data_IF_012839846706
#
_entry.id   IF_012839846706
#
_cell.length_a   1.000
_cell.length_b   1.000
_cell.length_c   1.000
_cell.angle_alpha   90.00
_cell.angle_beta   90.00
_cell.angle_gamma   90.00
#
_symmetry.space_group_name_H-M   'P 1'
#
loop_
_entity.id
_entity.type
_entity.pdbx_description
1 polymer ?
#
# COMPACT_ATOMS: atom_id res chain seq x y z
N UNK A 1 -39.51 -20.69 33.14
CA UNK A 1 -38.45 -21.46 32.48
C UNK A 1 -39.34 -22.67 32.02
N UNK A 2 -39.09 -22.91 30.70
CA UNK A 2 -37.27 -23.08 30.02
C UNK A 2 -37.21 -22.41 29.13
N UNK A 3 -36.27 -22.61 28.88
CA UNK A 3 -35.35 -22.05 27.75
C UNK A 3 -35.36 -23.25 26.21
N UNK A 4 -34.99 -23.06 25.38
CA UNK A 4 -34.65 -23.38 24.10
C UNK A 4 -33.56 -22.78 23.58
N UNK A 5 -32.09 -24.06 23.77
CA UNK A 5 -31.27 -23.08 22.67
C UNK A 5 -31.62 -23.59 21.04
N UNK A 6 -31.35 -22.23 20.44
CA UNK A 6 -31.15 -22.62 19.16
C UNK A 6 -29.83 -22.81 18.31
N UNK A 7 -29.35 -23.53 17.96
CA UNK A 7 -28.18 -24.36 17.44
C UNK A 7 -26.96 -22.85 16.63
N UNK A 8 -26.34 -22.31 17.00
CA UNK A 8 -25.48 -21.90 15.75
C UNK A 8 -24.82 -23.24 15.06
N UNK A 9 -25.56 -23.05 14.06
CA UNK A 9 -24.58 -23.36 12.80
C UNK A 9 -23.15 -23.31 11.98
N UNK A 10 -22.43 -23.67 12.76
CA UNK A 10 -21.19 -23.30 12.23
C UNK A 10 -20.87 -23.84 10.56
N UNK A 11 -21.14 -22.89 9.64
CA UNK A 11 -20.78 -22.96 8.41
C UNK A 11 -19.01 -22.37 8.74
N UNK A 12 -18.39 -23.27 8.61
CA UNK A 12 -17.01 -23.12 8.27
C UNK A 12 -16.81 -23.22 6.45
N UNK A 13 -17.49 -21.69 5.86
CA UNK A 13 -17.46 -22.52 4.86
C UNK A 13 -15.66 -21.78 4.43
N UNK A 14 -15.31 -22.38 4.01
CA UNK A 14 -13.81 -22.44 3.35
C UNK A 14 -13.96 -21.23 2.19
N UNK A 15 -13.81 -20.29 2.43
CA UNK A 15 -13.97 -18.94 1.04
C UNK A 15 -13.09 -19.76 0.16
N UNK A 16 -13.77 -19.40 -0.90
CA UNK A 16 -12.37 -19.93 -2.03
C UNK A 16 -11.28 -18.76 -2.07
N UNK A 17 -9.85 -19.15 -2.33
CA UNK A 17 -8.64 -18.50 -2.46
C UNK A 17 -8.84 -17.01 -2.99
N UNK A 18 -9.03 -15.85 -2.68
CA UNK A 18 -8.83 -14.56 -3.56
C UNK A 18 -8.07 -14.82 -4.74
N UNK A 19 -8.82 -14.83 -5.96
CA UNK A 19 -7.89 -14.66 -6.99
C UNK A 19 -7.02 -13.30 -7.13
N UNK A 20 -6.01 -13.56 -8.02
CA UNK A 20 -5.01 -12.43 -8.46
C UNK A 20 -5.13 -11.90 -9.84
N UNK A 21 -5.68 -10.70 -10.11
CA UNK A 21 -5.01 -11.01 -11.47
C UNK A 21 -3.71 -9.76 -12.16
N UNK A 22 -2.69 -10.69 -12.89
CA UNK A 22 -1.78 -10.13 -13.29
C UNK A 22 -1.69 -9.62 -14.43
N UNK A 23 -1.46 -7.98 -15.09
CA UNK A 23 -1.16 -7.95 -16.52
C UNK A 23 -0.02 -7.36 -16.72
N UNK A 24 0.35 -7.78 -17.83
CA UNK A 24 1.28 -6.94 -18.77
C UNK A 24 0.60 -5.94 -19.78
N UNK A 25 1.27 -4.89 -19.62
CA UNK A 25 0.66 -3.51 -20.28
C UNK A 25 2.04 -3.11 -21.00
N UNK A 26 1.66 -2.23 -21.87
CA UNK A 26 2.57 -1.96 -23.08
C UNK A 26 2.09 -0.48 -23.56
N UNK A 27 2.98 0.66 -23.88
CA UNK A 27 2.53 1.95 -24.11
C UNK A 27 3.67 2.97 -23.84
N UNK A 28 3.00 4.28 -23.66
CA UNK A 28 4.07 5.36 -23.84
C UNK A 28 3.09 6.12 -22.67
N UNK A 29 4.06 7.03 -22.08
CA UNK A 29 3.86 8.20 -21.47
C UNK A 29 4.57 9.63 -22.79
N UNK A 30 3.52 10.45 -22.43
CA UNK A 30 3.51 11.49 -23.53
C UNK A 30 4.28 11.63 -24.74
N UNK A 31 3.06 9.95 -25.71
CA UNK A 31 3.89 9.35 -26.70
C UNK A 31 5.15 9.22 -27.26
N UNK A 32 5.94 9.17 -25.99
CA UNK A 32 7.70 9.67 -26.24
C UNK A 32 8.34 8.98 -25.84
N UNK A 33 7.77 8.43 -24.20
CA UNK A 33 8.69 7.67 -23.26
C UNK A 33 7.88 6.68 -23.09
N UNK A 34 8.53 5.36 -24.15
CA UNK A 34 7.74 4.16 -24.37
C UNK A 34 8.03 3.46 -22.68
N UNK A 35 7.08 2.86 -22.18
CA UNK A 35 7.13 2.04 -20.66
C UNK A 35 6.38 0.60 -20.69
N UNK A 36 6.55 -0.23 -20.15
CA UNK A 36 5.94 -1.91 -19.62
C UNK A 36 5.46 -1.47 -18.38
N UNK A 37 4.38 -2.23 -18.38
CA UNK A 37 3.60 -2.11 -16.67
C UNK A 37 3.40 -3.64 -16.38
N UNK A 38 3.87 -4.24 -15.56
CA UNK A 38 3.40 -5.34 -14.96
C UNK A 38 2.75 -5.13 -13.55
N UNK A 39 1.51 -5.27 -13.37
CA UNK A 39 0.47 -4.92 -12.90
C UNK A 39 -0.31 -6.19 -11.94
N UNK A 40 -0.20 -6.59 -10.99
CA UNK A 40 -1.07 -7.27 -10.03
C UNK A 40 -2.09 -6.48 -9.36
N UNK A 41 -3.24 -7.03 -9.55
CA UNK A 41 -4.29 -6.25 -8.67
C UNK A 41 -5.19 -7.59 -8.06
N UNK A 42 -5.54 -7.32 -6.51
CA UNK A 42 -6.18 -8.32 -5.57
C UNK A 42 -7.03 -7.08 -5.18
N UNK A 43 -8.77 -7.83 -5.38
CA UNK A 43 -9.38 -7.11 -4.46
C UNK A 43 -9.38 -5.23 -4.90
N UNK A 44 -9.03 -4.25 -3.82
CA UNK A 44 -8.73 -2.88 -4.12
C UNK A 44 -7.34 -2.42 -3.96
N UNK A 45 -6.24 -3.86 -3.72
CA UNK A 45 -4.85 -3.31 -3.98
C UNK A 45 -4.54 -3.30 -5.64
N UNK A 46 -3.39 -3.16 -5.86
CA UNK A 46 -2.74 -2.95 -6.89
C UNK A 46 -1.32 -2.04 -7.04
N UNK A 47 -0.60 -3.43 -7.47
CA UNK A 47 1.10 -3.21 -7.15
C UNK A 47 1.69 -3.90 -8.18
N UNK A 48 3.22 -3.48 -8.82
CA UNK A 48 3.63 -4.13 -9.92
C UNK A 48 4.85 -3.28 -9.60
N UNK A 49 5.88 -3.38 -11.21
CA UNK A 49 7.02 -2.54 -12.06
C UNK A 49 6.65 -2.08 -13.06
N UNK A 50 6.88 -0.96 -13.30
CA UNK A 50 6.89 -0.35 -14.09
C UNK A 50 8.72 -0.38 -14.97
N UNK A 51 8.26 -0.63 -16.17
CA UNK A 51 9.74 0.08 -16.86
C UNK A 51 9.73 0.98 -18.21
N UNK A 52 11.01 1.51 -17.60
CA UNK A 52 11.35 2.54 -18.65
C UNK A 52 11.92 1.72 -20.01
N UNK A 53 11.60 1.60 -20.40
CA UNK A 53 11.99 1.25 -21.62
C UNK A 53 13.55 1.06 -22.22
N UNK A 54 13.91 2.91 -22.30
CA UNK A 54 14.94 3.55 -22.75
C UNK A 54 16.12 3.15 -21.46
N UNK A 55 15.98 3.25 -20.38
CA UNK A 55 16.82 2.99 -19.13
C UNK A 55 16.50 2.14 -18.62
N UNK A 56 15.57 0.72 -18.97
CA UNK A 56 15.55 -0.34 -18.05
C UNK A 56 15.88 -0.59 -16.57
N UNK A 57 15.55 0.83 -16.25
CA UNK A 57 15.43 0.78 -14.76
C UNK A 57 13.80 0.37 -14.37
N UNK A 58 13.68 -0.86 -13.57
CA UNK A 58 12.30 -1.49 -13.10
C UNK A 58 11.93 -0.13 -12.05
N UNK A 59 10.88 0.43 -11.55
CA UNK A 59 10.26 1.07 -10.84
C UNK A 59 9.02 0.14 -9.95
N UNK A 60 9.74 -0.20 -8.93
CA UNK A 60 8.05 -0.52 -8.26
C UNK A 60 7.08 0.88 -8.19
N UNK A 61 5.95 0.06 -8.30
CA UNK A 61 4.37 0.80 -8.32
C UNK A 61 3.82 0.26 -7.21
N UNK A 62 2.98 1.49 -6.38
CA UNK A 62 1.97 0.65 -5.14
C UNK A 62 0.67 1.66 -5.16
N UNK A 63 -0.51 1.57 -5.55
CA UNK A 63 -1.57 1.83 -5.76
C UNK A 63 -2.76 1.31 -5.14
N UNK A 64 -3.83 1.81 -5.45
CA UNK A 64 -4.97 1.29 -5.55
C UNK A 64 -5.99 1.71 -6.45
N UNK A 65 -6.98 0.44 -6.98
CA UNK A 65 -8.46 0.47 -7.61
C UNK A 65 -9.52 0.40 -6.88
N UNK A 66 -10.48 1.36 -7.87
CA UNK A 66 -11.60 2.38 -7.27
C UNK A 66 -12.72 1.64 -8.38
N UNK A 67 -12.99 0.59 -8.34
CA UNK A 67 -13.90 0.66 -9.49
C UNK A 67 -13.21 0.32 -11.20
N UNK A 68 -13.23 1.39 -11.87
CA UNK A 68 -12.35 1.65 -12.99
C UNK A 68 -11.31 2.83 -12.93
N UNK A 69 -11.60 3.26 -11.66
CA UNK A 69 -9.92 4.29 -11.29
C UNK A 69 -9.28 3.78 -10.90
N UNK A 70 -7.46 3.91 -11.22
CA UNK A 70 -6.48 3.44 -11.03
C UNK A 70 -5.59 4.43 -10.35
N UNK A 71 -5.36 4.51 -9.24
CA UNK A 71 -3.95 5.58 -8.70
C UNK A 71 -2.81 4.59 -8.62
N UNK A 72 -1.61 4.79 -8.92
CA UNK A 72 -0.39 4.03 -8.58
C UNK A 72 0.64 5.02 -8.26
N UNK A 73 1.49 4.77 -7.35
CA UNK A 73 3.02 5.67 -7.05
C UNK A 73 3.77 4.91 -7.60
N UNK A 74 4.85 5.61 -8.19
CA UNK A 74 6.26 5.52 -8.59
C UNK A 74 7.04 5.44 -7.40
N UNK A 75 7.98 4.64 -6.80
CA UNK A 75 8.62 4.39 -5.57
C UNK A 75 9.84 4.30 -6.43
N UNK A 76 11.13 5.18 -5.46
CA UNK A 76 12.51 5.07 -5.72
C UNK A 76 12.93 3.81 -4.33
N UNK A 77 14.17 3.48 -3.95
CA UNK A 77 14.67 2.36 -3.07
C UNK A 77 14.33 2.91 -1.83
N UNK A 78 14.32 4.14 -1.85
CA UNK A 78 14.23 5.10 -0.42
C UNK A 78 12.82 4.85 0.34
N UNK A 79 11.56 4.99 -0.58
CA UNK A 79 10.35 4.65 -0.06
C UNK A 79 9.72 6.26 -0.64
N UNK A 80 10.57 6.81 -1.51
CA UNK A 80 9.95 8.18 -1.73
C UNK A 80 9.21 8.06 -3.44
N UNK A 81 7.82 8.65 -3.21
CA UNK A 81 7.16 8.91 -4.82
C UNK A 81 7.98 9.97 -5.77
N UNK A 82 8.20 9.43 -6.90
CA UNK A 82 8.60 9.84 -7.58
C UNK A 82 7.80 9.97 -9.16
N UNK A 83 6.96 9.39 -9.06
CA UNK A 83 5.74 9.78 -9.75
C UNK A 83 4.08 9.54 -9.56
N UNK A 84 2.95 9.89 -9.98
CA UNK A 84 1.90 9.59 -10.29
C UNK A 84 1.17 9.07 -11.01
N UNK A 85 0.67 8.16 -11.71
CA UNK A 85 -0.29 7.80 -12.38
C UNK A 85 -2.07 7.58 -11.78
N UNK A 86 -2.33 8.67 -12.54
CA UNK A 86 -3.80 7.79 -12.75
C UNK A 86 -4.54 7.83 -13.50
N UNK A 87 -5.86 7.47 -13.32
CA UNK A 87 -6.41 7.11 -15.20
C UNK A 87 -7.58 5.96 -14.82
N UNK A 88 -7.96 5.46 -15.95
CA UNK A 88 -8.75 4.58 -16.05
C UNK A 88 -8.20 3.36 -16.41
N UNK A 89 -8.65 2.25 -15.55
CA UNK A 89 -8.20 1.20 -15.54
C UNK A 89 -9.33 0.00 -16.20
N UNK A 90 -8.93 -1.07 -17.28
CA UNK A 90 -9.66 -2.14 -18.08
C UNK A 90 -8.97 -3.23 -17.82
N UNK A 91 -9.73 -4.51 -18.49
CA UNK A 91 -9.12 -5.34 -18.99
C UNK A 91 -8.48 -5.26 -20.32
N UNK A 92 -8.73 -4.10 -20.94
CA UNK A 92 -7.88 -3.36 -22.16
C UNK A 92 -6.92 -3.04 -22.01
N UNK A 93 -6.00 -2.22 -20.95
CA UNK A 93 -5.47 -1.37 -20.89
C UNK A 93 -5.67 -0.08 -19.50
N UNK A 94 -4.80 1.00 -19.54
CA UNK A 94 -4.47 1.85 -18.73
C UNK A 94 -4.38 3.19 -19.11
N UNK A 95 -5.34 4.39 -19.03
CA UNK A 95 -4.74 5.20 -19.36
C UNK A 95 -5.28 6.35 -18.63
N UNK A 96 -4.48 7.16 -18.60
CA UNK A 96 -4.87 8.41 -18.00
C UNK A 96 -3.45 9.56 -18.45
N UNK A 97 -2.95 10.32 -16.73
CA UNK A 97 -2.41 11.48 -16.49
C UNK A 97 -1.22 10.49 -15.76
N UNK A 98 0.21 11.24 -16.08
CA UNK A 98 1.12 10.74 -15.66
C UNK A 98 1.78 12.50 -14.54
N UNK A 99 1.94 12.33 -13.71
CA UNK A 99 2.38 13.53 -13.30
C UNK A 99 4.11 13.53 -11.56
N UNK A 100 4.35 14.20 -11.82
CA UNK A 100 5.79 14.79 -10.79
C UNK A 100 5.29 14.56 -9.56
N UNK A 101 5.17 14.35 -8.03
CA UNK A 101 5.04 15.30 -6.99
C UNK A 101 5.88 16.72 -6.77
N UNK A 102 7.54 16.71 -7.52
CA UNK A 102 8.41 17.60 -7.56
C UNK A 102 8.00 18.88 -8.39
N UNK A 103 7.07 18.61 -9.29
CA UNK A 103 6.43 19.60 -10.62
C UNK A 103 5.00 18.83 -10.59
N UNK A 104 4.15 19.57 -9.55
CA UNK A 104 3.01 19.22 -9.61
C UNK A 104 1.75 19.76 -10.73
N UNK A 105 2.17 20.83 -11.42
CA UNK A 105 2.00 21.37 -12.76
C UNK A 105 2.45 20.65 -13.70
N UNK A 106 3.52 19.92 -13.93
CA UNK A 106 3.38 18.73 -15.21
C UNK A 106 2.66 17.93 -15.24
N UNK A 107 1.73 17.52 -16.07
CA UNK A 107 0.62 16.39 -16.46
C UNK A 107 0.96 15.88 -17.61
N UNK A 108 1.48 14.64 -17.58
CA UNK A 108 1.42 14.10 -19.21
C UNK A 108 0.95 12.88 -19.10
N UNK A 109 0.06 12.56 -20.19
CA UNK A 109 -0.79 11.80 -20.93
C UNK A 109 -0.20 10.26 -21.13
N UNK A 110 -0.62 9.51 -20.58
CA UNK A 110 -0.06 7.76 -21.10
C UNK A 110 -1.75 7.13 -21.23
N UNK A 111 -1.13 6.37 -22.09
CA UNK A 111 -1.87 5.11 -22.42
C UNK A 111 -1.20 3.71 -22.86
N UNK A 112 -1.64 2.77 -21.96
CA UNK A 112 -1.20 1.58 -22.22
C UNK A 112 -1.98 0.89 -22.18
N UNK A 113 -1.85 -0.65 -23.59
CA UNK A 113 -2.81 -1.43 -23.88
C UNK A 113 -2.23 -2.91 -23.23
N UNK A 114 -3.41 -4.04 -22.97
CA UNK A 114 -2.76 -5.20 -22.15
C UNK A 114 -2.49 -6.15 -23.09
N UNK A 115 -0.61 -6.95 -23.32
CA UNK A 115 -0.36 -7.29 -24.17
C UNK A 115 -0.56 -9.23 -23.30
N UNK A 116 -0.60 -8.88 -22.24
CA UNK A 116 -0.78 -10.43 -21.62
C UNK A 116 -1.50 -10.56 -20.53
N UNK A 117 -1.95 -11.30 -19.76
CA UNK A 117 -3.10 -11.38 -18.81
C UNK A 117 -3.05 -12.48 -18.14
N UNK A 118 -3.17 -12.68 -16.83
CA UNK A 118 -2.56 -14.36 -16.17
C UNK A 118 -3.81 -14.13 -14.87
N UNK A 119 -4.76 -14.72 -14.62
CA UNK A 119 -6.11 -14.91 -13.56
C UNK A 119 -5.37 -15.98 -12.57
N UNK A 120 -4.80 -16.03 -11.57
CA UNK A 120 -4.18 -16.62 -10.54
C UNK A 120 -4.61 -16.84 -9.10
N UNK A 121 -4.40 -17.78 -8.40
CA UNK A 121 -5.16 -17.89 -7.29
C UNK A 121 -3.64 -16.52 -6.59
N UNK A 122 -4.06 -15.87 -5.29
CA UNK A 122 -3.50 -15.48 -4.18
C UNK A 122 -2.03 -15.95 -4.26
N UNK A 123 -1.17 -15.23 -4.50
CA UNK A 123 0.42 -16.08 -3.97
C UNK A 123 0.35 -15.91 -2.14
N UNK A 124 0.88 -17.04 -1.97
CA UNK A 124 1.15 -16.93 -0.22
C UNK A 124 2.37 -16.02 -0.37
N UNK A 125 2.30 -15.33 1.10
CA UNK A 125 3.30 -14.17 1.23
C UNK A 125 4.86 -14.70 1.77
N UNK A 126 5.62 -14.10 1.63
CA UNK A 126 6.88 -14.48 2.21
C UNK A 126 6.84 -13.35 3.37
N UNK A 127 7.77 -13.90 4.50
CA UNK A 127 7.68 -13.69 5.64
C UNK A 127 7.66 -11.80 5.51
N UNK A 128 7.30 -11.13 6.40
CA UNK A 128 6.85 -9.71 6.45
C UNK A 128 7.54 -8.93 6.86
N UNK A 129 8.07 -9.60 7.67
CA UNK A 129 9.58 -8.53 8.20
C UNK A 129 9.83 -7.41 8.10
N UNK A 130 10.36 -6.65 8.18
CA UNK A 130 11.07 -5.11 7.27
C UNK A 130 11.00 -3.74 7.94
N UNK A 131 11.23 -3.02 7.04
CA UNK A 131 11.03 -1.78 6.84
C UNK A 131 10.26 -1.12 5.86
N UNK A 132 9.01 -0.36 6.19
CA UNK A 132 8.23 -0.40 5.00
C UNK A 132 8.70 1.52 5.15
N UNK A 133 8.25 2.34 4.04
CA UNK A 133 8.30 3.52 3.88
C UNK A 133 7.95 3.87 2.57
N UNK A 134 7.13 5.35 2.85
CA UNK A 134 6.25 5.66 2.13
C UNK A 134 7.13 7.23 2.58
N UNK A 135 7.05 8.27 1.45
CA UNK A 135 7.93 9.22 1.87
C UNK A 135 6.84 10.00 0.06
N UNK A 136 6.60 11.18 0.57
CA UNK A 136 5.42 12.32 -0.45
C UNK A 136 6.27 13.33 -0.58
N UNK A 137 6.16 14.00 -1.50
CA UNK A 137 7.11 15.38 -1.70
C UNK A 137 8.71 15.39 -1.41
N UNK A 138 9.06 16.27 -1.71
CA UNK A 138 10.29 17.19 -1.37
C UNK A 138 10.44 18.10 0.11
N UNK A 139 9.69 18.00 0.53
CA UNK A 139 9.54 18.98 2.23
C UNK A 139 9.52 17.84 3.39
N UNK A 140 10.35 16.32 2.79
CA UNK A 140 10.73 15.76 4.19
C UNK A 140 9.48 15.30 4.75
N UNK A 141 8.24 14.93 4.33
CA UNK A 141 7.43 14.20 4.84
C UNK A 141 7.46 12.94 4.59
N UNK A 142 7.44 11.82 5.14
CA UNK A 142 7.46 10.84 5.53
C UNK A 142 6.67 9.34 6.77
N UNK A 143 6.32 8.62 6.15
CA UNK A 143 6.52 7.57 6.85
C UNK A 143 6.70 6.43 7.17
N UNK A 144 6.72 5.75 8.16
CA UNK A 144 7.87 4.14 8.21
C UNK A 144 6.65 3.41 9.31
N UNK A 145 6.74 1.82 8.71
CA UNK A 145 6.16 1.34 9.84
C UNK A 145 7.03 -0.20 9.26
N UNK A 146 7.65 -0.47 10.68
CA UNK A 146 8.49 -1.31 11.12
C UNK A 146 7.41 -2.64 11.57
N UNK A 147 7.40 -3.76 10.68
CA UNK A 147 6.88 -5.22 10.90
C UNK A 147 7.85 -6.20 11.48
N UNK A 148 7.95 -6.63 12.50
CA UNK A 148 8.18 -8.16 12.98
C UNK A 148 6.91 -9.18 12.79
N UNK A 149 7.01 -10.20 11.70
CA UNK A 149 6.20 -11.47 11.82
C UNK A 149 7.18 -12.10 12.89
N UNK A 150 5.82 -12.67 13.82
CA UNK A 150 6.17 -13.61 15.12
C UNK A 150 5.12 -14.65 14.77
N UNK A 151 5.63 -15.80 13.36
CA UNK A 151 4.91 -16.87 13.65
C UNK A 151 3.67 -16.02 12.47
N UNK A 152 2.79 -17.26 11.97
CA UNK A 152 1.94 -17.23 10.84
C UNK A 152 0.92 -16.37 11.17
N UNK A 153 0.18 -15.89 12.12
CA UNK A 153 -0.60 -14.94 12.56
C UNK A 153 -0.63 -13.48 13.31
N UNK A 154 0.75 -13.01 13.64
CA UNK A 154 0.83 -12.29 14.67
C UNK A 154 2.31 -11.05 14.02
N UNK A 155 1.95 -10.10 14.05
CA UNK A 155 2.81 -9.26 13.62
C UNK A 155 3.16 -8.46 14.85
N UNK A 156 3.85 -7.46 14.74
CA UNK A 156 4.98 -6.68 16.29
C UNK A 156 4.85 -5.99 14.72
N UNK A 157 4.17 -4.44 14.98
CA UNK A 157 4.33 -2.92 14.56
C UNK A 157 4.65 -2.35 15.37
N UNK A 158 5.18 -1.00 14.73
CA UNK A 158 5.69 0.39 15.04
C UNK A 158 5.60 1.11 14.37
N UNK A 159 5.14 2.07 13.77
CA UNK A 159 4.67 3.36 13.33
C UNK A 159 5.38 4.35 13.65
N UNK A 160 5.71 5.37 12.37
CA UNK A 160 6.05 6.86 12.43
C UNK A 160 5.55 7.38 11.28
N UNK A 161 4.91 8.58 11.56
CA UNK A 161 5.02 9.87 10.23
C UNK A 161 4.95 11.02 10.76
N UNK A 162 5.50 12.04 9.88
CA UNK A 162 6.30 13.13 9.91
C UNK A 162 5.66 14.02 9.00
N UNK A 163 5.14 15.17 9.25
CA UNK A 163 4.21 15.80 8.29
C UNK A 163 4.24 16.94 8.23
N UNK A 164 5.88 17.87 8.57
CA UNK A 164 6.00 18.72 8.15
C UNK A 164 7.24 19.40 8.88
N UNK A 165 8.36 19.62 8.48
CA UNK A 165 9.41 20.46 9.26
C UNK A 165 9.19 21.98 9.74
N UNK A 166 9.35 22.59 11.45
CA UNK A 166 10.48 21.70 12.14
C UNK A 166 9.33 20.18 12.70
N UNK A 167 10.27 19.33 12.91
CA UNK A 167 9.44 17.69 13.39
C UNK A 167 8.69 18.22 14.40
N UNK A 168 7.48 19.06 14.73
CA UNK A 168 7.00 19.21 15.55
C UNK A 168 5.77 18.27 15.65
N UNK A 169 5.28 18.24 14.29
CA UNK A 169 3.79 16.99 14.02
C UNK A 169 4.48 15.81 13.54
N UNK A 170 4.72 14.87 14.51
CA UNK A 170 4.91 13.22 14.77
C UNK A 170 3.94 12.94 15.28
N UNK A 171 3.55 11.80 14.26
CA UNK A 171 2.33 10.27 14.97
C UNK A 171 3.20 9.16 15.52
N UNK A 172 3.46 8.71 16.24
CA UNK A 172 4.65 7.81 16.73
C UNK A 172 3.44 6.74 17.19
N UNK A 173 3.62 5.55 16.78
CA UNK A 173 3.18 4.18 17.20
C UNK A 173 3.82 3.28 17.71
N UNK A 174 4.05 3.25 19.54
CA UNK A 174 5.10 2.36 19.51
C UNK A 174 4.86 0.66 19.80
N UNK A 175 5.37 0.37 19.90
CA UNK A 175 5.53 -1.12 19.47
C UNK A 175 4.57 -2.37 19.94
N UNK A 176 3.90 -2.24 19.17
CA UNK A 176 2.21 -3.46 19.32
C UNK A 176 2.50 -5.14 18.84
N UNK A 177 1.11 -5.72 19.26
CA UNK A 177 1.02 -6.71 18.28
C UNK A 177 -0.87 -6.75 17.60
N UNK A 178 -0.47 -7.06 16.76
CA UNK A 178 -1.71 -7.22 15.47
C UNK A 178 -1.92 -8.46 15.70
N UNK A 179 -3.52 -9.17 14.89
CA UNK A 179 -3.41 -10.49 14.23
C UNK A 179 -3.52 -10.45 13.08
N UNK A 180 -2.72 -11.25 12.49
CA UNK A 180 -2.56 -11.30 11.08
C UNK A 180 -3.84 -12.50 10.38
N UNK A 181 -4.84 -12.08 9.42
CA UNK A 181 -5.71 -13.07 9.00
C UNK A 181 -4.95 -13.20 7.48
N UNK A 182 -4.73 -13.87 6.61
CA UNK A 182 -3.81 -14.03 5.55
C UNK A 182 -3.30 -12.57 5.12
N UNK A 183 -3.27 -11.71 4.03
CA UNK A 183 -2.21 -10.86 4.05
C UNK A 183 -2.68 -9.28 5.00
N UNK A 184 -3.32 -9.27 5.70
CA UNK A 184 -3.98 -8.23 6.19
C UNK A 184 -3.91 -8.23 7.88
N UNK A 185 -4.27 -7.10 7.95
CA UNK A 185 -4.14 -6.78 9.67
C UNK A 185 -4.76 -5.61 9.82
N UNK A 186 -6.51 -5.59 10.98
CA UNK A 186 -6.29 -4.57 11.60
C UNK A 186 -5.82 -4.34 12.90
N UNK A 187 -5.64 -2.76 12.52
CA UNK A 187 -5.26 -1.93 13.89
C UNK A 187 -6.01 -0.73 14.62
N UNK A 188 -6.31 -1.23 15.79
CA UNK A 188 -7.46 0.24 16.02
C UNK A 188 -6.57 1.21 17.04
N UNK A 189 -6.73 2.31 16.98
CA UNK A 189 -6.02 3.17 18.11
C UNK A 189 -6.42 4.34 17.73
N UNK A 190 -7.27 5.01 19.16
CA UNK A 190 -8.50 6.14 19.16
C UNK A 190 -7.06 7.21 19.05
N UNK A 191 -6.20 6.85 20.29
CA UNK A 191 -4.85 8.19 19.69
C UNK A 191 -4.55 8.66 18.15
N UNK A 192 -4.66 7.69 17.13
CA UNK A 192 -4.56 7.80 15.89
C UNK A 192 -5.49 8.29 14.88
N UNK A 193 -6.49 7.48 15.11
CA UNK A 193 -8.04 7.74 14.04
C UNK A 193 -9.28 6.98 14.53
N UNK A 194 -10.09 8.06 14.78
CA UNK A 194 -11.76 7.38 14.92
C UNK A 194 -11.91 5.77 14.25
N UNK A 195 -11.34 5.68 13.66
CA UNK A 195 -11.30 4.47 12.37
C UNK A 195 -10.39 3.16 12.31
N UNK A 196 -10.58 2.22 12.70
CA UNK A 196 -9.40 1.44 12.56
C UNK A 196 -8.63 1.32 11.42
N UNK A 197 -6.81 1.18 11.55
CA UNK A 197 -6.32 1.21 10.30
C UNK A 197 -6.42 -0.13 9.53
N UNK A 198 -6.32 -0.36 8.69
CA UNK A 198 -6.26 -1.79 7.63
C UNK A 198 -5.33 -1.66 7.11
N UNK A 199 -3.94 -2.70 7.22
CA UNK A 199 -3.10 -3.09 6.42
C UNK A 199 -3.25 -4.17 5.76
N UNK A 200 -2.94 -3.54 4.36
CA UNK A 200 -3.03 -4.74 3.30
C UNK A 200 -1.50 -5.35 2.83
N UNK A 201 -0.64 -6.63 2.76
CA UNK A 201 0.36 -6.85 2.74
C UNK A 201 0.41 -7.60 1.06
N UNK A 202 1.69 -7.19 0.28
CA UNK A 202 2.11 -7.77 -0.82
C UNK A 202 3.66 -7.96 -1.02
N UNK A 203 3.99 -9.23 -1.51
CA UNK A 203 5.26 -9.17 -1.70
C UNK A 203 5.85 -7.74 -2.32
N UNK A 204 6.79 -7.60 -1.66
CA UNK A 204 7.58 -6.13 -1.76
C UNK A 204 6.47 -4.52 -1.02
N UNK A 205 5.83 -4.31 -0.29
CA UNK A 205 5.40 -3.93 0.04
C UNK A 205 3.51 -4.07 1.19
N UNK A 206 3.37 -2.58 1.32
CA UNK A 206 1.89 -2.91 1.92
C UNK A 206 1.32 -1.15 1.62
N UNK A 207 -0.09 -1.70 1.90
CA UNK A 207 -1.02 -0.05 1.77
C UNK A 207 -1.70 -0.01 3.17
N UNK A 208 -1.63 0.82 3.42
CA UNK A 208 -2.52 1.73 5.19
C UNK A 208 -3.73 1.98 4.76
N UNK A 209 -5.13 1.79 5.28
CA UNK A 209 -6.04 2.44 4.88
C UNK A 209 -7.01 2.48 5.84
N UNK A 210 -7.98 3.94 6.31
CA UNK A 210 -8.80 3.46 7.14
C UNK A 210 -9.70 2.33 7.22
N UNK A 211 -10.52 1.77 7.76
CA UNK A 211 -10.96 0.54 7.93
C UNK A 211 -12.39 1.34 7.10
N UNK A 212 -13.43 0.78 6.19
CA UNK A 212 -14.43 1.63 6.07
C UNK A 212 -14.77 2.46 5.39
N UNK A 213 -14.08 3.45 5.04
CA UNK A 213 -13.28 4.64 3.93
C UNK A 213 -13.26 3.64 3.02
N UNK A 214 -13.77 4.84 1.77
CA UNK A 214 -14.33 4.19 0.55
C UNK A 214 -13.09 4.48 0.32
N UNK A 215 -12.61 3.27 -0.70
CA UNK A 215 -11.01 3.26 -1.69
C UNK A 215 -10.23 4.57 -1.82
N UNK A 216 -9.13 4.73 -1.05
CA UNK A 216 -8.62 6.28 -1.04
C UNK A 216 -8.70 6.86 -2.28
N UNK A 217 -9.48 8.07 -2.42
CA UNK A 217 -9.23 8.79 -3.91
C UNK A 217 -7.58 9.22 -3.97
N UNK A 218 -7.76 9.89 -5.12
CA UNK A 218 -6.01 10.25 -5.69
C UNK A 218 -5.81 11.51 -4.53
N UNK A 219 -7.39 12.46 -4.41
CA UNK A 219 -7.19 13.71 -3.65
C UNK A 219 -6.29 13.58 -2.30
N UNK A 220 -7.58 12.26 -1.79
CA UNK A 220 -6.99 12.01 -0.22
C UNK A 220 -5.50 11.37 0.07
N UNK A 221 -5.03 10.53 -1.17
CA UNK A 221 -3.65 10.05 -1.19
C UNK A 221 -2.81 10.92 -0.92
N UNK A 222 -2.53 12.14 -1.57
CA UNK A 222 -2.02 13.17 -1.98
C UNK A 222 -1.88 14.29 -0.47
N UNK A 223 -2.99 14.04 -0.08
CA UNK A 223 -3.08 15.79 1.09
C UNK A 223 -3.19 14.94 2.53
N UNK A 224 -3.41 13.31 2.13
CA UNK A 224 -3.63 13.30 3.98
C UNK A 224 -2.81 12.09 4.42
N UNK A 225 -1.78 11.38 3.41
CA UNK A 225 -1.69 9.89 3.24
C UNK A 225 -0.31 10.34 4.30
N UNK A 226 0.86 10.61 4.33
CA UNK A 226 1.97 10.85 5.55
C UNK A 226 1.35 11.66 6.76
N UNK A 227 0.26 12.08 6.49
CA UNK A 227 0.05 12.73 7.98
C UNK A 227 -0.60 11.42 8.98
N UNK A 228 -0.98 10.79 8.72
CA UNK A 228 -1.66 9.67 9.35
C UNK A 228 -1.38 8.62 9.12
N UNK A 229 -0.17 8.05 8.98
CA UNK A 229 0.43 6.90 8.16
C UNK A 229 -0.65 5.99 7.21
N UNK A 230 -1.45 6.41 6.58
CA UNK A 230 -2.45 6.22 5.48
C UNK A 230 -1.62 5.99 4.23
N UNK A 231 -1.86 5.17 3.27
CA UNK A 231 -1.06 5.32 2.02
C UNK A 231 -0.26 4.32 1.14
N UNK A 232 0.53 4.40 0.14
CA UNK A 232 1.51 3.43 -0.34
C UNK A 232 2.72 2.94 0.12
N UNK A 233 3.04 2.10 0.90
CA UNK A 233 4.74 2.21 1.13
C UNK A 233 5.36 0.84 0.73
N UNK A 234 6.74 1.20 0.34
CA UNK A 234 7.32 -0.30 0.20
C UNK A 234 8.21 -0.71 1.14
N UNK A 235 8.71 -2.17 0.81
CA UNK A 235 9.39 -2.96 2.25
C UNK A 235 11.00 -2.13 1.55
N UNK A 236 11.61 -1.56 1.95
CA UNK A 236 12.93 -0.82 1.83
C UNK A 236 14.21 -1.74 2.48
N UNK A 237 13.88 -2.66 3.61
CA UNK A 237 14.67 -3.43 4.12
C UNK A 237 14.03 -5.14 4.77
N UNK A 238 13.87 -5.81 5.00
CA UNK A 238 13.67 -7.17 5.30
C UNK A 238 14.33 -7.82 7.01
N UNK A 239 15.22 -6.79 6.79
CA UNK A 239 16.30 -7.19 8.68
C UNK A 239 14.83 -6.82 9.64
N UNK A 240 14.88 -7.47 10.21
CA UNK A 240 14.19 -7.69 11.46
C UNK A 240 14.79 -6.16 12.09
N UNK A 241 13.03 -5.23 12.27
CA UNK A 241 13.74 -3.95 12.64
C UNK A 241 13.97 -4.16 14.35
N UNK A 242 15.03 -3.27 14.79
CA UNK A 242 15.46 -2.51 16.18
C UNK A 242 14.34 -1.49 17.01
N UNK A 243 13.27 -2.35 17.54
CA UNK A 243 12.36 -1.41 18.11
C UNK A 243 13.19 -1.26 19.16
N UNK A 244 13.67 0.39 19.30
CA UNK A 244 14.26 1.24 19.97
C UNK A 244 13.84 0.90 21.64
N UNK A 245 14.52 0.44 22.92
CA UNK A 245 13.96 -0.16 24.00
C UNK A 245 13.37 1.07 24.91
N UNK A 246 13.41 2.59 24.29
CA UNK A 246 13.51 3.96 24.53
C UNK A 246 11.77 4.01 24.91
N UNK A 247 10.63 3.54 24.17
CA UNK A 247 9.66 3.92 24.24
C UNK A 247 8.78 3.58 25.64
N UNK A 248 9.35 2.92 26.25
CA UNK A 248 8.97 2.26 27.40
C UNK A 248 8.44 2.88 28.64
N UNK A 249 8.93 4.30 29.10
CA UNK A 249 9.88 5.01 30.08
C UNK A 249 8.68 6.41 30.50
N UNK A 250 7.67 6.46 29.14
CA UNK A 250 6.93 7.58 29.75
C UNK A 250 5.24 7.22 29.26
N UNK A 251 4.70 6.27 30.43
CA UNK A 251 3.53 6.85 30.73
C UNK A 251 3.61 6.25 32.57
N UNK A 252 4.05 6.67 33.20
CA UNK A 252 3.30 6.77 34.33
C UNK A 252 2.38 7.76 34.84
#
# INVERSE_FOLDING_TARGET
>A
MPALPSFFSLFNATQPPESQLTQTLVGAINNSVSVTLTLTTTGSLAHGTLLYMRSGIAIPVVGTLAGDELLLHEFDRKGNVTGIHLGKWSRAGYSGTWSSPSLPSRSLAFSLSTVRQLEEPRAKLADLTGLYQYGYSAKNRFSQVHIQQMGEKILAVAMLAVTDEPVQNQLTVSKTTVKLAGNMAVFSNSSIATSPLKLAFFNGGATICLSGAPTMTAAQDVTQGADMVVGHYIRTSTKPPQFSVDELARIV
#
